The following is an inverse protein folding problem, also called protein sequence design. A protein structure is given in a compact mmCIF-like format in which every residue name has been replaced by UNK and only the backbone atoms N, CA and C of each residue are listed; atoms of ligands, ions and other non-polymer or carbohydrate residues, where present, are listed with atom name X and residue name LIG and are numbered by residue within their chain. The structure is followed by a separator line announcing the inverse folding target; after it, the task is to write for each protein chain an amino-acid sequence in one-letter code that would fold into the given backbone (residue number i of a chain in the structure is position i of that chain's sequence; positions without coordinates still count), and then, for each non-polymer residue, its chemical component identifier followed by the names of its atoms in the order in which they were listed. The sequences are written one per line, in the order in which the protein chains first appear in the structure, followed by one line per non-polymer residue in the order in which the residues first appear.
data_IF_832815106347
#
_entry.id   IF_832815106347
#
_cell.length_a   1.000
_cell.length_b   1.000
_cell.length_c   1.000
_cell.angle_alpha   90.00
_cell.angle_beta   90.00
_cell.angle_gamma   90.00
#
_symmetry.space_group_name_H-M   'P 1'
#
loop_
_entity.id
_entity.type
_entity.pdbx_description
1 polymer ?
#
# COMPACT_ATOMS: atom_id res chain seq x y z
N UNK A 1 -21.78 14.13 1.24
CA UNK A 1 -22.23 13.38 0.64
C UNK A 1 -21.25 11.49 0.69
N UNK A 2 -21.90 10.90 1.04
CA UNK A 2 -21.96 9.85 1.10
C UNK A 2 -21.34 9.16 -0.24
N UNK A 3 -19.91 9.12 -0.85
CA UNK A 3 -19.98 8.52 -2.25
C UNK A 3 -19.38 7.10 -2.15
N UNK A 4 -19.43 6.30 -1.23
CA UNK A 4 -18.78 5.02 -1.54
C UNK A 4 -20.04 4.09 -0.97
N UNK A 5 -21.29 4.28 -1.35
CA UNK A 5 -22.25 3.30 -1.23
C UNK A 5 -22.92 2.38 -2.67
N UNK A 6 -22.50 1.54 -3.02
CA UNK A 6 -22.79 0.66 -3.94
C UNK A 6 -22.27 0.79 -5.27
N UNK A 7 -21.36 -0.24 -5.60
CA UNK A 7 -21.20 -0.95 -6.85
C UNK A 7 -19.48 -1.50 -7.23
N UNK A 8 -18.75 -2.23 -6.30
CA UNK A 8 -17.39 -2.63 -6.44
C UNK A 8 -17.77 -3.82 -6.95
N UNK A 9 -18.49 -5.03 -6.57
CA UNK A 9 -18.46 -6.03 -7.34
C UNK A 9 -19.55 -6.13 -8.63
N UNK A 10 -20.80 -4.96 -8.05
CA UNK A 10 -21.40 -5.27 -9.92
C UNK A 10 -20.49 -4.85 -11.46
N UNK A 11 -19.34 -3.92 -11.18
CA UNK A 11 -18.48 -3.33 -12.22
C UNK A 11 -17.31 -4.20 -12.51
N UNK A 12 -17.29 -5.13 -12.12
CA UNK A 12 -16.04 -6.22 -12.75
C UNK A 12 -17.18 -7.35 -13.44
N UNK A 13 -18.76 -7.50 -13.17
CA UNK A 13 -19.01 -8.49 -13.61
C UNK A 13 -19.89 -7.95 -15.26
N UNK A 14 -19.82 -6.54 -15.38
CA UNK A 14 -19.90 -5.99 -16.63
C UNK A 14 -18.65 -5.41 -17.73
N UNK A 15 -17.72 -5.79 -17.41
CA UNK A 15 -16.55 -5.24 -18.17
C UNK A 15 -15.98 -6.32 -18.80
N UNK A 16 -16.80 -7.25 -19.76
CA UNK A 16 -16.41 -8.53 -20.12
C UNK A 16 -16.18 -8.38 -21.76
N UNK A 17 -16.52 -7.40 -22.28
CA UNK A 17 -17.20 -7.37 -23.78
C UNK A 17 -16.41 -5.31 -24.11
N UNK A 18 -15.32 -5.45 -24.56
CA UNK A 18 -14.73 -4.62 -25.80
C UNK A 18 -13.28 -4.74 -25.73
N UNK A 19 -13.12 -5.46 -27.24
CA UNK A 19 -11.05 -5.60 -26.75
C UNK A 19 -10.93 -4.33 -27.63
N UNK A 20 -9.31 -3.93 -26.85
CA UNK A 20 -8.58 -3.78 -27.31
C UNK A 20 -6.87 -3.14 -26.65
N UNK A 21 -6.23 -4.04 -26.43
CA UNK A 21 -4.90 -4.01 -26.22
C UNK A 21 -4.52 -3.27 -24.90
N UNK A 22 -4.41 -4.01 -24.15
CA UNK A 22 -3.00 -4.55 -22.56
C UNK A 22 -3.45 -5.58 -21.86
N UNK A 23 -3.40 -6.75 -21.85
CA UNK A 23 -3.61 -7.68 -21.17
C UNK A 23 -2.71 -7.99 -19.77
N UNK A 24 -3.15 -7.21 -18.89
CA UNK A 24 -2.50 -7.50 -17.92
C UNK A 24 -2.78 -8.48 -17.00
N UNK A 25 -2.35 -9.89 -17.19
CA UNK A 25 -2.97 -11.04 -16.27
C UNK A 25 -2.29 -10.76 -14.75
N UNK A 26 -3.07 -10.40 -14.25
CA UNK A 26 -3.05 -10.53 -12.49
C UNK A 26 -2.72 -11.94 -12.38
N UNK A 27 -1.25 -12.02 -11.61
CA UNK A 27 -1.01 -13.45 -11.07
C UNK A 27 -1.86 -13.68 -9.55
N UNK A 28 -2.99 -14.38 -9.55
CA UNK A 28 -3.22 -14.59 -8.15
C UNK A 28 -2.19 -15.25 -7.58
N UNK A 29 -1.22 -14.60 -6.01
CA UNK A 29 -0.68 -14.97 -5.60
C UNK A 29 -1.00 -16.32 -4.46
N UNK A 30 -1.07 -17.51 -4.80
CA UNK A 30 -0.84 -19.01 -4.16
C UNK A 30 -0.29 -18.55 -2.71
N UNK A 31 -0.81 -18.13 -1.69
CA UNK A 31 -0.04 -18.41 -0.59
C UNK A 31 -1.17 -19.07 -0.08
N UNK A 32 -1.54 -20.12 -0.16
CA UNK A 32 -2.23 -21.25 0.73
C UNK A 32 -1.49 -22.07 1.22
N UNK A 33 -0.69 -22.38 2.38
CA UNK A 33 0.22 -23.04 3.23
C UNK A 33 -0.60 -23.89 3.43
N UNK A 34 -0.44 -25.09 2.66
CA UNK A 34 -0.58 -26.57 3.47
C UNK A 34 0.91 -27.40 4.04
N UNK A 35 0.93 -27.10 5.20
CA UNK A 35 2.04 -27.58 5.47
C UNK A 35 2.99 -28.58 5.21
N UNK A 36 3.85 -28.56 5.02
CA UNK A 36 5.44 -29.59 5.09
C UNK A 36 6.18 -28.93 6.14
N UNK A 37 6.93 -30.30 7.37
CA UNK A 37 7.52 -30.05 8.46
C UNK A 37 8.95 -29.23 8.08
N UNK A 38 9.67 -28.97 6.76
CA UNK A 38 11.23 -28.96 6.84
C UNK A 38 11.66 -27.61 6.20
N UNK A 39 10.07 -26.72 5.75
CA UNK A 39 10.57 -25.25 5.10
C UNK A 39 10.99 -24.68 5.91
N UNK A 40 12.24 -24.09 6.01
CA UNK A 40 13.12 -22.71 6.58
C UNK A 40 12.09 -21.81 6.34
N UNK A 41 11.73 -20.75 7.11
CA UNK A 41 10.73 -20.20 7.09
C UNK A 41 11.36 -18.92 6.18
N UNK A 42 10.70 -19.26 4.64
CA UNK A 42 10.97 -18.44 3.16
C UNK A 42 10.24 -17.36 3.84
N UNK A 43 11.70 -16.14 3.96
CA UNK A 43 10.90 -14.58 4.36
C UNK A 43 10.27 -14.13 2.95
N UNK A 44 9.12 -13.60 3.70
CA UNK A 44 7.93 -12.99 2.77
C UNK A 44 8.83 -11.61 1.86
N UNK A 45 8.50 -11.97 0.29
CA UNK A 45 8.93 -10.55 -0.52
C UNK A 45 8.17 -10.28 -1.30
N UNK A 46 8.08 -8.97 -1.51
CA UNK A 46 7.15 -8.21 -3.06
C UNK A 46 7.20 -8.91 -3.90
N UNK A 47 6.60 -8.74 -4.99
CA UNK A 47 6.73 -9.17 -6.80
C UNK A 47 7.82 -7.78 -7.00
N UNK A 48 8.84 -8.08 -8.34
CA UNK A 48 9.55 -7.33 -8.90
C UNK A 48 8.63 -5.92 -9.36
N UNK A 49 7.37 -6.30 -9.87
CA UNK A 49 6.61 -5.73 -10.61
C UNK A 49 5.66 -5.19 -10.18
N UNK A 50 4.67 -4.13 -10.63
CA UNK A 50 4.73 -2.85 -10.65
C UNK A 50 5.65 -2.06 -9.78
N UNK A 51 7.04 -1.27 -9.92
CA UNK A 51 7.81 -0.59 -9.16
C UNK A 51 7.09 1.14 -9.07
N UNK A 52 7.31 1.86 -8.48
CA UNK A 52 6.50 3.04 -7.76
C UNK A 52 6.54 4.07 -9.12
N UNK A 53 7.61 4.07 -10.24
CA UNK A 53 6.92 4.81 -11.08
C UNK A 53 5.96 4.27 -12.39
N UNK A 54 6.01 2.90 -12.08
CA UNK A 54 5.00 2.24 -13.19
C UNK A 54 3.51 2.59 -12.35
N UNK A 55 3.26 2.21 -10.89
CA UNK A 55 2.21 2.86 -10.46
C UNK A 55 1.82 4.56 -10.56
N UNK A 56 2.68 5.30 -10.45
CA UNK A 56 2.44 6.48 -10.43
C UNK A 56 1.88 6.66 -12.04
N UNK A 57 2.37 5.82 -13.19
CA UNK A 57 2.10 6.15 -14.53
C UNK A 57 0.74 5.60 -14.30
N UNK A 58 0.51 4.54 -14.25
CA UNK A 58 -1.18 4.12 -14.56
C UNK A 58 -1.97 4.52 -13.69
N UNK A 59 -1.68 5.30 -12.90
CA UNK A 59 -2.87 6.13 -11.68
C UNK A 59 -2.76 7.65 -12.81
N UNK A 60 -1.90 8.03 -12.91
CA UNK A 60 -1.72 9.52 -13.82
C UNK A 60 -2.79 9.37 -15.11
N UNK A 61 -2.32 7.97 -16.08
CA UNK A 61 -3.23 7.79 -17.40
C UNK A 61 -4.59 7.53 -17.11
N UNK A 62 -5.11 6.62 -15.91
CA UNK A 62 -6.63 6.82 -15.46
C UNK A 62 -6.91 8.36 -15.04
N UNK A 63 -6.61 8.68 -14.82
CA UNK A 63 -6.98 10.14 -13.79
C UNK A 63 -6.73 11.27 -15.42
N UNK A 64 -5.92 11.36 -15.85
CA UNK A 64 -6.05 12.18 -17.01
C UNK A 64 -7.26 11.44 -18.26
N UNK A 65 -7.84 10.37 -18.37
CA UNK A 65 -8.57 9.73 -19.31
C UNK A 65 -9.94 10.48 -18.73
N UNK A 66 -10.25 10.88 -17.07
CA UNK A 66 -11.72 11.40 -16.53
C UNK A 66 -11.59 12.24 -16.51
N UNK A 67 -10.36 13.17 -16.73
CA UNK A 67 -9.84 14.71 -16.84
C UNK A 67 -10.26 15.25 -15.36
N UNK A 68 -9.78 14.18 -13.96
CA UNK A 68 -9.78 14.42 -12.94
C UNK A 68 -8.89 15.48 -12.36
N UNK A 69 -7.87 15.50 -12.60
CA UNK A 69 -6.85 16.41 -12.44
C UNK A 69 -7.11 17.86 -11.74
N UNK A 70 -8.53 18.68 -12.11
CA UNK A 70 -8.87 19.44 -11.70
C UNK A 70 -9.39 19.34 -10.07
N UNK A 71 -9.38 18.11 -9.36
CA UNK A 71 -9.86 17.89 -8.38
C UNK A 71 -8.54 17.09 -7.46
N UNK A 72 -7.36 16.71 -8.43
CA UNK A 72 -6.19 16.20 -7.47
C UNK A 72 -4.96 17.54 -7.26
N UNK A 73 -6.06 18.50 -6.51
CA UNK A 73 -4.98 19.36 -5.57
C UNK A 73 -4.23 18.99 -4.47
N UNK A 74 -3.01 19.09 -4.01
CA UNK A 74 -1.99 18.63 -2.63
C UNK A 74 -2.93 18.44 -1.60
N UNK A 75 -3.86 19.05 -1.45
CA UNK A 75 -4.72 18.90 0.23
C UNK A 75 -5.71 18.19 -0.21
N UNK A 76 -6.69 18.21 -1.33
CA UNK A 76 -7.62 16.98 -1.21
C UNK A 76 -6.75 15.43 -1.58
N UNK A 77 -5.94 15.27 -2.15
CA UNK A 77 -5.21 14.35 -1.95
C UNK A 77 -4.36 13.83 -0.82
N UNK A 78 -4.11 14.77 0.16
CA UNK A 78 -3.97 14.40 1.53
C UNK A 78 -4.98 13.88 2.50
N UNK A 79 -6.47 14.70 2.26
CA UNK A 79 -7.31 14.44 2.94
C UNK A 79 -7.94 13.17 2.36
N UNK A 80 -7.94 12.55 1.19
CA UNK A 80 -8.04 11.30 0.35
C UNK A 80 -7.64 10.35 1.31
N UNK A 81 -6.02 10.54 1.17
CA UNK A 81 -4.54 9.36 1.73
C UNK A 81 -5.19 9.40 3.48
N UNK A 82 -5.44 10.33 4.20
CA UNK A 82 -6.10 10.15 5.74
C UNK A 82 -7.21 9.43 5.83
N UNK A 83 -8.22 9.40 4.82
CA UNK A 83 -9.34 8.68 4.41
C UNK A 83 -9.18 6.81 4.69
N UNK A 84 -8.41 6.62 3.47
CA UNK A 84 -8.08 5.71 3.13
C UNK A 84 -6.77 5.09 4.45
N UNK A 85 -6.22 5.93 5.02
CA UNK A 85 -5.09 5.35 6.68
C UNK A 85 -6.58 4.52 7.64
N UNK A 86 -7.52 5.33 7.77
CA UNK A 86 -8.51 5.41 8.31
C UNK A 86 -9.16 4.29 8.22
N UNK A 87 -9.75 3.67 6.90
CA UNK A 87 -10.31 2.42 6.09
C UNK A 87 -9.21 1.76 6.49
N UNK A 88 -7.75 1.49 6.14
CA UNK A 88 -6.98 0.76 7.07
C UNK A 88 -7.11 0.50 8.48
N UNK A 89 -7.30 1.05 9.47
CA UNK A 89 -7.26 1.36 10.87
C UNK A 89 -8.79 0.52 11.40
N UNK A 90 -9.62 0.87 10.10
CA UNK A 90 -11.14 0.08 10.87
C UNK A 90 -10.82 -1.37 10.77
N UNK A 91 -10.05 -2.02 9.90
CA UNK A 91 -9.68 -3.82 9.98
C UNK A 91 -9.23 -3.88 11.10
N UNK A 92 -8.41 -3.23 11.65
CA UNK A 92 -7.78 -3.81 12.64
C UNK A 92 -8.26 -3.32 14.58
N UNK A 93 -8.76 -2.10 14.24
CA UNK A 93 -9.57 -1.31 15.29
C UNK A 93 -10.05 -2.15 16.92
N UNK A 94 -10.91 -3.31 16.30
CA UNK A 94 -11.43 -4.11 17.23
C UNK A 94 -10.62 -5.25 17.44
N UNK A 95 -9.74 -6.00 16.41
CA UNK A 95 -8.78 -7.24 17.19
C UNK A 95 -8.09 -6.91 17.99
N UNK A 96 -7.31 -8.22 18.71
CA UNK A 96 -6.81 -8.27 19.88
C UNK A 96 -4.84 -8.13 19.36
N UNK A 97 -4.27 -8.64 20.35
CA UNK A 97 -3.11 -8.79 19.55
C UNK A 97 -2.93 -9.61 17.81
N UNK A 98 -2.52 -8.92 16.95
CA UNK A 98 -2.10 -9.72 15.64
C UNK A 98 -1.13 -10.32 15.24
N UNK A 99 -1.38 -11.25 14.81
CA UNK A 99 -0.03 -12.37 14.51
C UNK A 99 0.15 -11.89 13.31
N UNK A 100 1.77 -12.47 12.97
CA UNK A 100 2.60 -12.11 11.50
C UNK A 100 1.97 -12.41 11.08
N UNK A 101 1.35 -12.34 9.65
CA UNK A 101 0.91 -13.37 8.41
C UNK A 101 -0.87 -13.90 8.65
N UNK A 102 -1.76 -13.08 9.69
CA UNK A 102 -2.91 -12.72 10.05
C UNK A 102 -3.29 -14.45 9.80
N UNK A 103 -2.75 -15.60 10.32
CA UNK A 103 -3.34 -16.54 9.65
C UNK A 103 -5.07 -17.26 10.13
N UNK A 104 -5.47 -15.85 11.03
CA UNK A 104 -6.83 -16.34 11.64
C UNK A 104 -7.82 -15.07 10.82
N UNK A 105 -7.26 -14.98 9.80
CA UNK A 105 -8.32 -13.65 9.29
C UNK A 105 -8.86 -14.52 8.11
N UNK A 106 -10.01 -13.98 7.85
CA UNK A 106 -10.69 -14.52 6.36
C UNK A 106 -10.63 -14.22 5.05
N UNK A 107 -10.83 -14.99 4.29
CA UNK A 107 -10.28 -13.87 2.81
C UNK A 107 -10.03 -12.94 2.45
N UNK A 108 -11.75 -12.81 2.25
CA UNK A 108 -12.58 -11.41 2.11
C UNK A 108 -11.86 -10.26 3.23
N UNK A 109 -11.49 -10.63 4.59
CA UNK A 109 -11.04 -9.49 5.20
C UNK A 109 -9.32 -9.59 4.57
N UNK A 110 -8.70 -10.25 4.48
CA UNK A 110 -7.38 -10.71 3.69
C UNK A 110 -7.46 -9.13 2.44
N UNK A 111 -8.64 -9.73 1.61
CA UNK A 111 -8.48 -8.63 0.25
C UNK A 111 -9.25 -7.29 0.74
N UNK A 112 -10.09 -7.15 1.49
CA UNK A 112 -10.37 -5.79 2.10
C UNK A 112 -8.92 -5.04 2.69
N UNK A 113 -7.66 -5.56 3.53
CA UNK A 113 -6.70 -4.97 3.47
C UNK A 113 -5.88 -4.95 2.25
N UNK A 114 -5.81 -5.86 1.30
CA UNK A 114 -4.84 -5.52 -0.08
C UNK A 114 -5.29 -4.42 -0.47
N UNK A 115 -6.91 -4.05 -0.67
CA UNK A 115 -7.36 -3.07 -1.18
C UNK A 115 -6.74 -1.72 -0.74
N UNK A 116 -7.10 -1.76 0.85
CA UNK A 116 -6.92 -0.36 1.58
C UNK A 116 -5.50 0.31 1.43
N UNK A 117 -4.49 -0.88 1.94
CA UNK A 117 -3.32 -1.11 1.69
C UNK A 117 -2.54 0.00 0.43
N UNK A 118 -3.17 -0.52 -0.69
CA UNK A 118 -3.09 -0.19 -2.13
C UNK A 118 -3.79 1.29 -2.26
N UNK A 119 -4.77 1.73 -1.85
CA UNK A 119 -5.57 3.07 -1.55
C UNK A 119 -4.61 4.05 -1.32
N UNK A 120 -4.26 3.62 0.23
CA UNK A 120 -2.91 4.54 0.81
C UNK A 120 -1.91 4.88 -0.17
N UNK A 121 -1.73 3.74 -0.75
CA UNK A 121 0.08 3.93 -1.86
C UNK A 121 -0.45 4.43 -2.73
N UNK A 122 -1.23 4.84 -3.41
CA UNK A 122 -2.15 5.36 -4.79
C UNK A 122 -1.94 6.67 -4.37
N UNK A 123 -2.31 7.57 -3.20
CA UNK A 123 -3.15 8.74 -3.17
C UNK A 123 -1.54 9.06 -2.40
N UNK A 124 -0.67 8.45 -1.94
CA UNK A 124 0.33 9.16 -1.49
C UNK A 124 1.62 9.36 -2.85
N UNK A 125 1.09 8.60 -3.50
CA UNK A 125 2.04 8.82 -4.69
C UNK A 125 1.50 9.58 -5.88
N UNK A 126 0.26 9.91 -5.79
CA UNK A 126 -0.33 10.72 -6.68
C UNK A 126 0.04 12.40 -5.44
N UNK A 127 -0.08 12.64 -4.67
CA UNK A 127 0.38 13.61 -3.75
C UNK A 127 1.67 13.69 -4.04
N UNK A 128 2.58 12.50 -4.12
CA UNK A 128 4.08 13.10 -4.34
C UNK A 128 4.09 13.79 -5.63
N UNK A 129 3.74 13.12 -6.99
CA UNK A 129 3.69 13.61 -7.95
C UNK A 129 3.11 14.73 -8.22
N UNK A 130 2.13 15.76 -6.87
CA UNK A 130 1.95 16.28 -7.23
C UNK A 130 2.10 17.92 -6.66
N UNK A 131 3.63 17.02 -5.42
CA UNK A 131 4.03 18.08 -4.82
C UNK A 131 5.41 17.74 -5.74
N UNK A 132 6.07 17.41 -6.61
CA UNK A 132 6.90 16.72 -7.41
C UNK A 132 8.04 16.59 -6.62
N UNK A 133 7.87 15.48 -5.74
CA UNK A 133 8.54 14.85 -4.99
C UNK A 133 9.07 13.06 -5.58
N UNK A 134 10.36 13.51 -6.33
CA UNK A 134 10.90 11.97 -6.30
C UNK A 134 11.00 11.30 -5.05
N UNK A 135 9.88 10.27 -4.67
CA UNK A 135 9.57 9.47 -3.80
C UNK A 135 10.70 8.53 -3.36
N UNK A 136 10.90 7.39 -4.65
CA UNK A 136 12.06 7.09 -4.53
C UNK A 136 13.46 7.60 -3.48
N UNK A 137 13.90 8.48 -4.11
CA UNK A 137 14.89 9.15 -4.21
C UNK A 137 14.97 10.05 -2.57
N UNK A 138 13.59 10.55 -2.34
CA UNK A 138 13.16 10.77 -0.77
C UNK A 138 13.42 9.58 -0.07
N UNK A 139 12.81 8.45 -0.25
CA UNK A 139 12.73 7.23 0.99
C UNK A 139 14.53 6.88 0.70
N UNK A 140 15.17 7.04 0.15
CA UNK A 140 17.14 6.48 0.49
C UNK A 140 17.67 7.64 0.86
N UNK A 141 17.33 9.03 1.03
CA UNK A 141 17.94 9.94 1.60
C UNK A 141 17.08 10.17 3.34
N UNK A 142 16.02 9.12 3.79
CA UNK A 142 15.39 9.23 4.47
C UNK A 142 15.70 7.91 5.48
N UNK A 143 16.32 6.72 4.49
CA UNK A 143 16.96 6.12 4.77
C UNK A 143 18.02 5.76 5.85
N UNK A 144 19.25 6.78 5.03
CA UNK A 144 20.40 7.56 5.27
C UNK A 144 20.63 7.90 6.79
N UNK A 145 19.35 8.80 6.93
CA UNK A 145 19.33 9.57 8.16
C UNK A 145 18.88 9.20 9.38
N UNK A 146 17.90 8.09 8.72
CA UNK A 146 17.65 6.95 9.96
C UNK A 146 18.59 6.27 10.57
N UNK A 147 19.60 5.45 9.49
CA UNK A 147 20.81 4.92 10.23
C UNK A 147 21.51 5.65 10.98
N UNK A 148 21.59 6.79 10.44
CA UNK A 148 22.84 7.61 11.99
C UNK A 148 21.76 8.07 12.69
N UNK A 149 20.69 8.45 13.00
CA UNK A 149 19.58 8.76 14.15
C UNK A 149 19.62 7.33 15.35
N UNK A 150 20.02 5.90 14.42
CA UNK A 150 19.17 5.07 15.04
C UNK A 150 20.65 4.18 14.78
N UNK A 151 21.71 4.08 15.23
CA UNK A 151 22.69 3.02 15.19
C UNK A 151 22.73 2.12 15.70
N UNK A 152 23.08 0.42 15.14
CA UNK A 152 23.32 -0.56 15.70
C UNK A 152 23.57 -0.55 17.12
N UNK A 153 25.10 -0.44 17.17
CA UNK A 153 25.23 -0.22 18.89
C UNK A 153 24.43 0.48 20.12
N UNK A 154 23.76 1.59 19.48
CA UNK A 154 22.95 2.17 20.33
C UNK A 154 21.42 1.69 20.24
N UNK A 155 20.72 1.15 19.44
CA UNK A 155 19.55 1.04 18.68
C UNK A 155 19.34 -0.67 19.23
N UNK A 156 20.13 -1.78 19.05
CA UNK A 156 19.82 -3.57 18.83
C UNK A 156 18.75 -3.53 20.00
N UNK A 157 17.93 -4.19 19.68
CA UNK A 157 16.87 -4.81 20.26
C UNK A 157 16.58 -3.97 21.29
N UNK A 158 16.36 -2.47 20.88
CA UNK A 158 15.57 -1.62 21.65
C UNK A 158 14.55 -0.33 20.96
N UNK A 159 13.42 -0.34 21.35
CA UNK A 159 12.24 0.89 20.60
C UNK A 159 12.56 2.24 21.04
N UNK A 160 13.80 2.60 21.97
CA UNK A 160 13.88 3.96 22.64
C UNK A 160 14.31 4.68 21.47
N UNK A 161 13.53 5.67 21.65
CA UNK A 161 13.56 7.02 20.50
C UNK A 161 15.27 7.34 20.99
N UNK A 162 15.87 8.11 19.88
CA UNK A 162 17.15 8.52 19.47
C UNK A 162 17.54 9.63 20.69
N UNK A 163 16.26 10.23 21.22
CA UNK A 163 16.92 11.15 21.89
C UNK A 163 16.94 10.80 23.28
N UNK A 164 16.53 8.96 23.76
CA UNK A 164 16.68 8.41 24.76
C UNK A 164 17.99 7.37 25.04
N UNK A 165 18.82 7.91 24.06
CA UNK A 165 20.41 7.55 24.30
C UNK A 165 21.14 8.02 24.62
N UNK A 166 21.80 7.43 26.25
CA UNK A 166 22.88 8.26 26.35
C UNK A 166 24.03 8.00 26.04
N UNK A 167 25.43 8.62 25.73
CA UNK A 167 26.24 8.69 25.33
C UNK A 167 26.84 7.46 25.98
#
# INVERSE_FOLDING_TARGET
VDLKTNNTNQLLAKAGDTETGTSFTIPLSENGAAGNPGAAHRRFTFSEEPNMEDIRRLQAEFTDERDWNQFHQPRNLLLALIGEVGEVAELFQWRGETAEGLPDWKAAEREQLEHELSDVLIYLLELAEKCHVDLPQAVLRKMALNRLKYPVSKAYGSAKKYTEFKD
#
